data_IF_152569042089
#
_entry.id   IF_152569042089
#
_cell.length_a   1.000
_cell.length_b   1.000
_cell.length_c   1.000
_cell.angle_alpha   90.00
_cell.angle_beta   90.00
_cell.angle_gamma   90.00
#
_symmetry.space_group_name_H-M   'P 1'
#
loop_
_entity.id
_entity.type
_entity.pdbx_description
1 polymer ?
#
# COMPACT_ATOMS: atom_id res chain seq x y z
N UNK A 1 -8.89 19.08 -20.15
CA UNK A 1 -9.30 17.40 -20.04
C UNK A 1 -10.48 16.95 -18.75
N UNK A 2 -11.07 15.88 -19.75
CA UNK A 2 -12.25 15.76 -19.24
C UNK A 2 -11.91 14.97 -17.92
N UNK A 3 -12.11 15.65 -16.71
CA UNK A 3 -12.21 14.89 -15.20
C UNK A 3 -13.42 13.28 -15.47
N UNK A 4 -13.62 13.04 -16.42
CA UNK A 4 -14.72 11.34 -16.42
C UNK A 4 -13.36 10.48 -15.72
N UNK A 5 -13.69 9.65 -15.42
CA UNK A 5 -13.47 8.16 -15.08
C UNK A 5 -13.37 7.32 -16.06
N UNK A 6 -12.07 6.73 -16.26
CA UNK A 6 -12.55 5.49 -16.96
C UNK A 6 -13.39 4.14 -17.10
N UNK A 7 -13.89 4.09 -18.86
CA UNK A 7 -14.99 3.49 -18.73
C UNK A 7 -15.12 1.97 -17.90
N UNK A 8 -16.22 1.50 -16.92
CA UNK A 8 -16.54 0.72 -16.09
C UNK A 8 -16.22 1.70 -14.26
N UNK A 9 -15.30 2.79 -14.16
CA UNK A 9 -14.94 3.38 -12.99
C UNK A 9 -15.81 3.90 -12.45
N UNK A 10 -16.11 4.01 -11.28
CA UNK A 10 -17.14 4.76 -10.55
C UNK A 10 -16.63 5.52 -8.96
N UNK A 11 -16.32 6.60 -9.21
CA UNK A 11 -16.04 6.78 -7.63
C UNK A 11 -17.01 7.02 -6.84
N UNK A 12 -17.47 6.22 -5.80
CA UNK A 12 -18.69 6.64 -4.88
C UNK A 12 -18.62 7.22 -3.28
N UNK A 13 -17.00 7.78 -3.10
CA UNK A 13 -16.73 8.18 -2.38
C UNK A 13 -16.62 9.67 -2.46
N UNK A 14 -16.89 10.07 -0.81
CA UNK A 14 -17.13 12.16 -1.20
C UNK A 14 -15.59 12.56 -1.91
N UNK A 15 -16.22 13.82 -3.04
CA UNK A 15 -15.39 14.48 -3.46
C UNK A 15 -14.63 15.15 -2.44
N UNK A 16 -13.81 15.10 -2.81
CA UNK A 16 -12.08 15.75 -1.47
C UNK A 16 -11.46 16.55 -2.63
N UNK A 17 -11.87 18.17 -2.55
CA UNK A 17 -10.89 18.48 -4.24
C UNK A 17 -9.01 18.66 -3.84
N UNK A 18 -8.80 18.31 -2.55
CA UNK A 18 -7.12 18.16 -2.50
C UNK A 18 -6.62 17.04 -3.09
N UNK A 19 -7.81 15.48 -3.52
CA UNK A 19 -7.47 14.23 -3.72
C UNK A 19 -7.64 14.22 -5.39
N UNK A 20 -7.92 15.31 -6.40
CA UNK A 20 -8.36 15.16 -7.86
C UNK A 20 -6.61 15.09 -8.15
N UNK A 21 -5.85 15.38 -7.55
CA UNK A 21 -4.58 15.01 -8.11
C UNK A 21 -3.79 13.34 -8.11
N UNK A 22 -4.16 12.81 -7.17
CA UNK A 22 -4.05 11.52 -7.12
C UNK A 22 -5.08 10.54 -7.89
N UNK A 23 -6.58 11.03 -7.87
CA UNK A 23 -7.62 10.22 -8.60
C UNK A 23 -7.55 10.54 -10.33
N UNK A 24 -6.75 10.75 -11.00
CA UNK A 24 -6.03 11.36 -12.45
C UNK A 24 -7.16 10.26 -13.46
N UNK A 25 -7.74 10.25 -14.10
CA UNK A 25 -8.12 9.72 -15.42
C UNK A 25 -6.90 8.26 -15.84
N UNK A 26 -5.75 8.79 -16.04
CA UNK A 26 -4.38 7.59 -16.17
C UNK A 26 -4.30 7.18 -14.96
N UNK A 27 -4.07 6.97 -13.71
CA UNK A 27 -4.29 6.73 -12.20
C UNK A 27 -5.42 5.56 -11.79
N UNK A 28 -6.49 6.32 -12.11
CA UNK A 28 -7.74 5.35 -12.61
C UNK A 28 -7.53 4.71 -13.45
N UNK A 29 -7.40 4.45 -14.29
CA UNK A 29 -7.13 3.80 -15.64
C UNK A 29 -6.54 2.14 -15.14
N UNK A 30 -5.00 2.87 -14.51
CA UNK A 30 -4.00 1.83 -14.42
C UNK A 30 -4.68 1.01 -13.06
N UNK A 31 -5.24 1.36 -11.82
CA UNK A 31 -5.64 0.73 -10.77
C UNK A 31 -6.64 -0.18 -11.29
N UNK A 32 -7.50 0.46 -12.39
CA UNK A 32 -8.62 -0.70 -13.11
C UNK A 32 -8.56 -2.06 -13.88
N UNK A 33 -6.90 -1.48 -14.66
CA UNK A 33 -6.35 -2.77 -15.01
C UNK A 33 -5.94 -3.37 -14.22
N UNK A 34 -4.94 -2.95 -13.25
CA UNK A 34 -4.75 -4.19 -12.22
C UNK A 34 -6.24 -5.27 -11.74
N UNK A 35 -6.94 -4.22 -11.19
CA UNK A 35 -7.80 -4.97 -10.65
C UNK A 35 -8.18 -5.88 -11.52
N UNK A 36 -8.77 -5.71 -12.54
CA UNK A 36 -8.99 -6.19 -13.89
C UNK A 36 -8.58 -7.62 -13.77
N UNK A 37 -6.98 -7.59 -14.08
CA UNK A 37 -6.16 -8.24 -14.14
C UNK A 37 -5.65 -9.02 -12.90
N UNK A 38 -5.75 -8.94 -12.05
CA UNK A 38 -5.94 -9.66 -10.82
C UNK A 38 -6.51 -9.84 -9.53
N UNK A 39 -7.90 -9.16 -9.87
CA UNK A 39 -8.64 -9.35 -8.59
C UNK A 39 -9.52 -10.80 -8.35
N UNK A 40 -9.29 -11.52 -9.91
CA UNK A 40 -10.19 -13.11 -9.93
C UNK A 40 -9.22 -13.74 -9.02
N UNK A 41 -7.89 -13.21 -9.39
CA UNK A 41 -7.31 -14.77 -8.49
C UNK A 41 -6.68 -14.07 -7.34
N UNK A 42 -7.22 -12.79 -7.00
CA UNK A 42 -6.78 -12.74 -5.48
C UNK A 42 -8.07 -12.91 -4.65
N UNK A 43 -9.44 -13.24 -5.25
CA UNK A 43 -10.69 -13.97 -4.88
C UNK A 43 -10.77 -15.55 -4.57
N UNK A 44 -10.18 -16.04 -5.70
CA UNK A 44 -9.38 -17.27 -5.59
C UNK A 44 -8.92 -17.73 -4.37
N UNK A 45 -7.65 -16.87 -4.49
CA UNK A 45 -7.13 -17.09 -3.11
C UNK A 45 -7.72 -16.92 -1.83
N UNK A 46 -8.43 -15.92 -1.45
CA UNK A 46 -9.21 -15.75 -0.16
C UNK A 46 -10.25 -16.80 -0.33
N UNK A 47 -10.39 -17.54 -0.76
CA UNK A 47 -11.48 -18.74 -1.32
C UNK A 47 -10.65 -20.07 -0.60
N UNK A 48 -9.39 -20.20 -0.87
CA UNK A 48 -8.54 -21.14 -0.83
C UNK A 48 -7.76 -21.36 0.64
N UNK A 49 -7.87 -19.96 1.06
CA UNK A 49 -7.96 -19.78 2.66
C UNK A 49 -8.80 -20.32 3.35
N UNK A 50 -10.07 -19.90 3.34
CA UNK A 50 -11.07 -20.60 3.86
C UNK A 50 -11.30 -22.36 4.15
N UNK A 51 -11.20 -22.75 2.68
CA UNK A 51 -10.53 -24.40 2.26
C UNK A 51 -9.53 -24.77 3.41
N UNK A 52 -8.49 -24.25 3.39
CA UNK A 52 -6.95 -24.58 4.08
C UNK A 52 -7.51 -24.44 5.31
N UNK A 53 -8.25 -23.27 6.22
CA UNK A 53 -8.96 -23.20 7.28
C UNK A 53 -9.83 -24.89 7.84
N UNK A 54 -10.61 -24.90 6.51
CA UNK A 54 -11.48 -25.99 7.59
C UNK A 54 -10.69 -27.35 7.27
N UNK A 55 -9.83 -27.82 7.10
CA UNK A 55 -8.95 -28.85 7.16
C UNK A 55 -7.98 -28.31 8.55
N UNK A 56 -7.67 -27.53 9.08
CA UNK A 56 -6.96 -27.44 9.91
C UNK A 56 -7.74 -27.92 11.00
N UNK A 57 -8.95 -27.16 10.99
CA UNK A 57 -10.28 -27.34 12.26
C UNK A 57 -10.58 -29.01 12.09
N UNK A 58 -10.43 -29.66 10.70
CA UNK A 58 -10.81 -30.90 10.99
C UNK A 58 -9.37 -31.81 11.46
N UNK A 59 -8.55 -31.50 11.92
CA UNK A 59 -7.16 -32.26 12.57
C UNK A 59 -5.97 -31.66 11.72
N UNK A 60 -5.99 -31.36 10.53
CA UNK A 60 -4.62 -31.16 9.76
C UNK A 60 -3.73 -30.05 10.59
N UNK A 61 -2.19 -30.97 10.63
CA UNK A 61 -1.72 -29.92 11.11
C UNK A 61 -0.48 -28.95 10.47
N UNK A 62 -0.71 -27.65 10.37
CA UNK A 62 0.34 -27.12 9.36
C UNK A 62 2.18 -27.75 9.38
N UNK A 63 2.29 -28.31 8.32
CA UNK A 63 3.58 -28.73 7.95
C UNK A 63 4.61 -28.38 7.18
N UNK A 64 5.23 -28.49 6.95
CA UNK A 64 6.26 -28.51 5.44
C UNK A 64 6.09 -29.08 4.34
N UNK A 65 5.11 -28.21 2.98
CA UNK A 65 4.54 -29.35 2.27
C UNK A 65 5.96 -30.14 1.32
N UNK A 66 5.35 -31.60 1.04
CA UNK A 66 6.32 -32.28 0.26
C UNK A 66 6.58 -32.03 -1.06
N UNK A 67 5.65 -31.70 -1.84
CA UNK A 67 5.50 -31.20 -3.16
C UNK A 67 6.57 -29.88 -3.25
N UNK A 68 7.00 -29.34 -2.45
CA UNK A 68 7.95 -27.99 -2.19
C UNK A 68 9.31 -28.74 -2.11
N UNK A 69 9.34 -29.63 -1.53
CA UNK A 69 11.16 -30.04 -1.07
C UNK A 69 11.90 -29.95 -1.64
N UNK A 70 12.25 -30.20 -3.48
CA UNK A 70 13.11 -29.66 -3.99
C UNK A 70 13.48 -28.67 -4.06
N UNK A 71 12.50 -27.47 -4.13
CA UNK A 71 12.71 -26.05 -4.36
C UNK A 71 13.65 -25.86 -2.44
N UNK A 72 13.28 -26.48 -1.25
CA UNK A 72 13.70 -25.99 -0.18
C UNK A 72 15.27 -26.65 -0.17
N UNK A 73 15.71 -27.80 -0.82
CA UNK A 73 16.74 -28.65 -1.08
C UNK A 73 17.75 -28.15 -2.21
N UNK A 74 17.27 -27.33 -2.69
CA UNK A 74 18.40 -26.33 -4.24
C UNK A 74 19.07 -24.91 -3.85
N UNK A 75 20.55 -24.90 -4.09
CA UNK A 75 20.75 -23.93 -4.01
C UNK A 75 20.40 -22.65 -5.10
N UNK A 76 19.93 -21.77 -4.66
CA UNK A 76 19.41 -20.58 -5.54
C UNK A 76 19.57 -19.58 -3.94
N UNK A 77 18.90 -18.20 -4.94
CA UNK A 77 19.05 -16.76 -4.14
C UNK A 77 18.31 -15.82 -4.99
N UNK A 78 17.14 -15.24 -4.12
CA UNK A 78 16.74 -14.01 -4.64
C UNK A 78 17.73 -13.23 -5.38
N UNK A 79 16.98 -12.04 -6.54
CA UNK A 79 17.95 -11.29 -6.60
C UNK A 79 18.07 -9.95 -6.02
N UNK A 80 19.25 -9.75 -6.02
CA UNK A 80 19.76 -8.48 -5.43
C UNK A 80 19.57 -7.64 -5.40
N UNK A 81 19.14 -7.20 -3.73
CA UNK A 81 18.87 -5.77 -3.99
C UNK A 81 19.01 -4.59 -3.62
N UNK A 82 18.47 -3.77 -4.28
CA UNK A 82 19.00 -2.29 -4.49
C UNK A 82 19.96 -1.35 -3.58
N UNK A 83 20.81 -0.82 -3.68
CA UNK A 83 21.74 -0.43 -2.89
C UNK A 83 21.48 0.41 -1.45
N UNK A 84 20.36 0.75 -1.03
CA UNK A 84 19.76 1.78 -0.24
C UNK A 84 18.78 0.74 0.52
N UNK A 85 19.00 -0.42 0.41
CA UNK A 85 18.01 -1.78 1.18
C UNK A 85 19.20 -2.48 1.38
N UNK A 86 20.38 -2.73 1.04
CA UNK A 86 21.61 -3.33 1.68
C UNK A 86 22.37 -2.93 3.24
N UNK A 87 21.54 -2.13 3.97
CA UNK A 87 21.30 -1.44 4.81
C UNK A 87 20.10 -1.07 5.67
N UNK A 88 19.57 -2.48 6.44
CA UNK A 88 18.24 -2.15 7.11
C UNK A 88 17.85 -2.53 8.44
N UNK A 89 19.38 -1.82 9.18
CA UNK A 89 19.62 -2.49 10.76
C UNK A 89 18.80 -1.81 11.64
N UNK A 90 18.18 -0.53 10.87
CA UNK A 90 17.21 -0.25 12.04
C UNK A 90 15.69 0.31 10.98
N UNK A 91 14.17 0.26 11.16
CA UNK A 91 13.47 0.16 10.39
C UNK A 91 12.04 0.85 11.45
N UNK A 92 12.13 2.18 10.57
CA UNK A 92 10.68 2.85 12.20
C UNK A 92 9.50 2.52 11.01
N UNK A 93 8.36 2.27 11.42
CA UNK A 93 6.99 2.11 10.66
C UNK A 93 6.02 3.02 11.20
N UNK A 94 5.25 3.56 10.53
CA UNK A 94 4.12 4.44 10.80
C UNK A 94 3.07 4.74 9.74
N UNK A 95 2.18 5.42 10.51
CA UNK A 95 1.08 6.08 9.74
C UNK A 95 1.45 6.72 8.36
N UNK A 96 0.83 7.04 7.20
CA UNK A 96 0.58 7.96 6.38
C UNK A 96 0.51 9.20 6.58
N UNK A 97 0.34 9.99 7.43
CA UNK A 97 -0.02 10.85 8.27
C UNK A 97 1.41 12.06 7.99
N UNK A 98 1.29 13.26 7.73
CA UNK A 98 2.10 14.00 7.15
C UNK A 98 3.18 14.61 8.44
N UNK A 99 2.70 14.58 8.92
CA UNK A 99 4.03 15.56 10.82
C UNK A 99 4.55 13.84 10.77
N UNK A 100 3.55 12.64 11.10
CA UNK A 100 4.75 11.79 11.36
C UNK A 100 5.54 11.21 9.97
N UNK A 101 5.12 11.10 8.93
CA UNK A 101 5.73 10.48 7.93
C UNK A 101 7.18 11.58 7.79
N UNK A 102 6.89 13.12 7.89
CA UNK A 102 8.32 13.69 8.06
C UNK A 102 9.28 13.42 9.32
N UNK A 103 8.20 12.98 10.38
CA UNK A 103 9.23 12.58 11.77
C UNK A 103 10.34 11.34 11.48
N UNK A 104 9.27 10.66 10.91
CA UNK A 104 10.08 9.58 10.76
C UNK A 104 11.06 9.22 9.56
N UNK A 105 10.53 10.08 8.58
CA UNK A 105 12.34 9.95 7.47
C UNK A 105 13.14 10.33 8.35
N UNK A 106 12.86 11.65 9.36
CA UNK A 106 13.68 12.11 9.71
C UNK A 106 14.50 11.90 10.77
N UNK A 107 14.05 10.23 11.19
CA UNK A 107 14.61 9.78 12.82
C UNK A 107 15.91 8.83 12.86
N UNK A 108 16.68 9.21 12.14
CA UNK A 108 17.97 8.47 11.54
C UNK A 108 17.62 6.68 11.46
N UNK A 109 16.14 6.48 11.59
CA UNK A 109 16.16 4.76 11.03
C UNK A 109 16.58 5.25 9.13
N UNK A 110 17.62 3.54 9.05
CA UNK A 110 17.47 3.13 7.41
C UNK A 110 16.68 3.06 6.54
N UNK A 111 15.30 2.60 6.95
CA UNK A 111 13.58 2.20 6.50
C UNK A 111 12.76 3.13 7.13
N UNK A 112 11.92 3.53 6.48
CA UNK A 112 10.62 3.91 6.99
C UNK A 112 9.69 3.20 6.34
N UNK A 113 8.94 2.54 6.98
CA UNK A 113 7.63 1.85 6.43
C UNK A 113 6.35 2.61 6.51
N UNK A 114 5.96 2.86 5.58
CA UNK A 114 4.60 4.51 5.54
C UNK A 114 3.97 3.27 5.35
N UNK A 115 2.43 3.61 5.99
CA UNK A 115 1.31 2.58 6.69
C UNK A 115 0.43 2.57 5.84
N UNK A 116 -0.29 1.94 4.86
CA UNK A 116 -1.76 2.23 4.33
C UNK A 116 -2.72 0.65 5.37
N UNK A 117 -1.89 0.14 6.25
CA UNK A 117 -2.72 -1.14 7.15
C UNK A 117 -2.69 -0.83 8.49
N UNK A 118 -2.38 -1.80 9.60
CA UNK A 118 -2.64 -2.10 10.47
C UNK A 118 -2.71 -0.24 11.45
N UNK A 119 -1.34 0.47 11.24
CA UNK A 119 -1.49 1.86 11.77
C UNK A 119 -2.32 2.79 11.25
N UNK A 120 -3.07 2.59 9.89
CA UNK A 120 -3.84 3.49 9.39
C UNK A 120 -5.37 2.93 9.71
N UNK A 121 -6.26 4.16 10.22
CA UNK A 121 -7.72 3.80 10.25
C UNK A 121 -8.07 4.11 8.38
N UNK A 122 -8.45 3.25 7.77
CA UNK A 122 -8.57 3.32 6.17
C UNK A 122 -10.03 4.11 6.11
N UNK A 123 -9.80 5.04 5.98
CA UNK A 123 -10.78 5.79 5.98
C UNK A 123 -10.70 6.80 4.13
N UNK A 124 -11.48 6.88 3.76
CA UNK A 124 -11.54 7.89 2.21
C UNK A 124 -10.12 8.42 2.29
N UNK A 125 -10.44 9.74 3.33
CA UNK A 125 -9.79 10.65 3.44
C UNK A 125 -7.94 10.53 3.85
N UNK A 126 -7.95 9.60 4.38
CA UNK A 126 -6.67 8.94 4.86
C UNK A 126 -5.74 8.19 3.87
N UNK A 127 -6.75 6.89 3.16
CA UNK A 127 -5.81 6.65 2.17
C UNK A 127 -5.62 7.48 0.93
N UNK A 128 -5.81 8.40 0.73
CA UNK A 128 -5.72 9.55 -0.53
C UNK A 128 -4.67 10.61 0.13
N UNK A 129 -5.17 11.32 0.93
CA UNK A 129 -3.96 11.80 2.00
C UNK A 129 -2.74 11.38 2.30
N UNK A 130 -2.71 10.23 2.17
CA UNK A 130 -1.46 9.48 2.21
C UNK A 130 -0.75 9.23 1.21
N UNK A 131 -0.96 9.28 -0.03
CA UNK A 131 -0.82 9.00 -1.19
C UNK A 131 -0.10 10.55 -1.67
N UNK A 132 -0.75 11.48 -1.21
CA UNK A 132 -0.52 12.95 -1.47
C UNK A 132 1.00 13.06 -1.04
N UNK A 133 1.44 12.55 0.57
CA UNK A 133 1.69 12.69 1.15
C UNK A 133 3.22 11.61 0.89
N UNK A 134 2.97 10.92 0.60
CA UNK A 134 4.14 9.91 0.01
C UNK A 134 4.30 10.53 -1.12
N UNK A 135 3.82 10.98 -2.11
CA UNK A 135 4.09 11.46 -3.39
C UNK A 135 5.02 13.37 -3.11
N UNK A 136 4.48 13.53 -1.97
CA UNK A 136 5.86 14.52 -1.90
C UNK A 136 6.56 14.87 -1.06
N UNK A 137 6.83 13.86 0.01
CA UNK A 137 8.06 13.20 -0.13
C UNK A 137 8.99 12.72 -0.80
N UNK A 138 8.51 11.51 -1.54
CA UNK A 138 9.77 11.27 -2.67
C UNK A 138 9.74 12.88 -3.45
N UNK A 139 9.07 13.65 -4.20
CA UNK A 139 9.23 14.56 -4.49
C UNK A 139 10.35 15.61 -3.54
N UNK A 140 10.66 15.56 -2.44
CA UNK A 140 11.10 16.34 -1.45
C UNK A 140 10.31 17.56 -0.90
N UNK A 141 9.24 18.05 -1.18
CA UNK A 141 8.00 18.81 -1.39
C UNK A 141 7.64 18.68 0.01
N UNK A 142 7.59 17.62 0.61
CA UNK A 142 6.29 17.28 1.78
C UNK A 142 6.65 18.42 3.22
N UNK A 143 5.89 19.06 3.29
CA UNK A 143 5.96 20.11 4.52
C UNK A 143 5.02 20.17 5.57
N UNK A 144 5.31 20.22 7.08
CA UNK A 144 3.62 20.36 7.81
C UNK A 144 3.90 22.01 8.71
N UNK A 145 3.27 22.60 8.56
CA UNK A 145 3.10 23.98 9.74
C UNK A 145 2.26 23.56 10.66
N UNK A 146 3.16 23.45 12.08
CA UNK A 146 2.09 22.91 12.82
C UNK A 146 1.81 24.90 13.85
N UNK A 147 0.48 24.03 14.46
CA UNK A 147 -0.31 25.88 15.17
C UNK A 147 0.50 26.52 16.05
N UNK A 148 1.25 25.97 16.22
CA UNK A 148 2.45 26.53 17.31
C UNK A 148 3.86 27.61 16.69
N UNK A 149 3.88 27.31 15.28
CA UNK A 149 4.92 28.24 14.46
C UNK A 149 5.66 27.17 14.17
N UNK A 150 5.92 26.18 14.59
CA UNK A 150 7.38 25.08 14.37
C UNK A 150 6.84 24.56 12.49
N UNK A 151 7.57 24.90 11.57
CA UNK A 151 7.88 24.25 10.24
C UNK A 151 8.40 22.58 10.52
N UNK A 152 7.62 21.90 9.88
CA UNK A 152 8.70 20.99 9.59
C UNK A 152 8.72 20.24 8.20
N UNK A 153 10.18 19.94 7.81
CA UNK A 153 10.63 19.38 6.33
C UNK A 153 11.58 18.30 6.55
N UNK A 154 11.78 17.86 5.59
CA UNK A 154 12.79 16.73 5.21
C UNK A 154 14.32 16.82 5.42
N UNK A 155 14.95 16.62 6.38
CA UNK A 155 16.49 16.86 6.42
C UNK A 155 16.97 16.26 4.72
N UNK A 156 18.27 16.73 4.23
CA UNK A 156 19.01 16.02 3.28
C UNK A 156 18.91 14.34 3.25
N UNK A 157 19.77 14.11 4.42
CA UNK A 157 19.52 12.75 4.01
C UNK A 157 18.26 12.07 5.00
N UNK A 158 17.24 10.84 4.74
CA UNK A 158 16.19 10.83 5.10
C UNK A 158 16.34 9.24 5.16
N UNK A 159 15.75 8.53 5.86
CA UNK A 159 15.39 7.19 5.46
C UNK A 159 14.86 6.97 4.45
N UNK A 160 15.06 5.28 3.81
CA UNK A 160 14.50 4.72 2.69
C UNK A 160 13.10 4.33 2.94
N UNK A 161 11.79 4.90 2.01
CA UNK A 161 10.54 5.15 1.94
C UNK A 161 10.13 3.54 1.64
N UNK A 162 9.45 2.76 2.24
CA UNK A 162 8.88 1.58 1.84
C UNK A 162 7.40 2.00 2.24
N UNK A 163 6.66 1.39 1.31
CA UNK A 163 5.11 1.62 1.16
C UNK A 163 4.51 0.28 1.93
N UNK A 164 3.85 -0.03 2.92
CA UNK A 164 2.91 -0.90 3.60
C UNK A 164 1.53 -0.75 2.49
N UNK A 165 1.04 -1.69 1.70
CA UNK A 165 -0.15 -1.14 1.18
C UNK A 165 -1.54 -2.50 2.34
N UNK A 166 -2.71 -2.03 2.38
CA UNK A 166 -3.59 -2.85 2.54
C UNK A 166 -3.93 -4.59 2.10
N UNK A 167 -3.65 -5.65 3.65
CA UNK A 167 -3.93 -6.84 3.45
C UNK A 167 -4.90 -7.20 1.80
N UNK A 168 -4.64 -8.36 1.55
CA UNK A 168 -5.18 -9.23 0.18
C UNK A 168 -6.96 -9.25 0.45
N UNK A 169 -7.29 -9.06 2.06
CA UNK A 169 -8.78 -9.05 2.63
C UNK A 169 -9.75 -8.01 2.84
N UNK A 170 -8.83 -6.89 2.65
CA UNK A 170 -9.72 -5.70 2.67
C UNK A 170 -9.76 -4.87 1.06
N UNK A 171 -11.14 -4.53 0.30
CA UNK A 171 -11.41 -4.07 -0.27
C UNK A 171 -11.53 -2.16 0.12
N UNK A 172 -11.22 -0.84 -0.91
CA UNK A 172 -11.17 -0.03 -0.97
C UNK A 172 -13.33 0.17 -1.71
N UNK A 173 -13.66 0.40 -0.60
CA UNK A 173 -15.11 1.09 -1.16
C UNK A 173 -15.84 1.93 -1.57
N UNK A 174 -14.84 2.61 -2.19
CA UNK A 174 -14.79 4.20 -2.59
C UNK A 174 -14.93 4.20 -3.59
N UNK A 175 -14.18 3.24 -4.51
CA UNK A 175 -13.85 2.68 -6.19
C UNK A 175 -14.61 1.75 -6.20
N UNK A 176 -15.25 1.31 -7.49
CA UNK A 176 -16.20 0.54 -8.19
C UNK A 176 -15.58 0.12 -9.31
N UNK A 177 -14.85 -0.77 -9.49
CA UNK A 177 -14.82 -1.43 -10.93
C UNK A 177 -15.42 -2.40 -11.68
N UNK A 178 -16.26 -2.29 -12.67
CA UNK A 178 -17.49 -2.95 -13.17
C UNK A 178 -18.19 -3.55 -12.37
N UNK A 179 -18.62 -2.60 -11.45
CA UNK A 179 -19.62 -2.67 -10.36
C UNK A 179 -19.15 -2.90 -8.84
N UNK A 180 -18.01 -3.46 -8.81
CA UNK A 180 -17.32 -4.14 -7.61
C UNK A 180 -16.40 -3.49 -7.18
N UNK A 181 -16.63 -3.47 -5.56
CA UNK A 181 -15.30 -2.15 -4.99
C UNK A 181 -13.93 -3.17 -5.10
N UNK A 182 -12.39 -1.99 -5.46
CA UNK A 182 -11.91 -2.23 -5.55
C UNK A 182 -10.91 -2.88 -4.76
N UNK A 183 -9.51 -3.88 -4.67
CA UNK A 183 -9.13 -4.29 -3.66
C UNK A 183 -8.34 -3.30 -3.45
N UNK A 184 -8.11 -3.14 -1.87
CA UNK A 184 -6.95 -2.27 -1.05
C UNK A 184 -5.71 -2.52 -1.18
N UNK A 185 -5.21 -3.88 -1.51
CA UNK A 185 -3.99 -3.76 -1.55
C UNK A 185 -3.85 -3.02 -3.19
N UNK A 186 -4.43 -3.52 -3.99
CA UNK A 186 -4.09 -2.70 -5.35
C UNK A 186 -4.41 -1.99 -5.90
N UNK A 187 -5.22 -1.01 -4.87
CA UNK A 187 -5.56 0.42 -4.95
C UNK A 187 -4.50 1.25 -4.27
N UNK A 188 -3.83 0.45 -2.94
CA UNK A 188 -2.41 1.57 -2.20
C UNK A 188 -1.21 1.16 -2.73
N UNK A 189 -1.28 -0.02 -3.78
CA UNK A 189 -0.03 -0.37 -4.65
C UNK A 189 0.08 0.87 -5.72
N UNK A 190 -1.01 0.51 -6.29
CA UNK A 190 -1.43 1.28 -8.52
C UNK A 190 -1.41 2.60 -8.01
#
# INVERSE_FOLDING_TARGET
MTNKPPAGVEIVGPVIPAVAEVLTPDALGFVADLHRRFNERRVALLKARKERQKRFDAGEIPGFLPETAAIRSSEWYVAPAPADLNDRRVEITGPTERKMMINALNSGAKVFMADFEDALSPTWENALLGQINCSDAIRRTISFDNPDGKRYVLNDEVATLLVRPRGWHLVEKNVLVDGEPISGSLFDFG
#
